data_IF_520317938227
#
_entry.id   IF_520317938227
#
_cell.length_a   1.000
_cell.length_b   1.000
_cell.length_c   1.000
_cell.angle_alpha   90.00
_cell.angle_beta   90.00
_cell.angle_gamma   90.00
#
_symmetry.space_group_name_H-M   'P 1'
#
loop_
_entity.id
_entity.type
_entity.pdbx_description
1 polymer ?
#
# COMPACT_ATOMS: atom_id res chain seq x y z
N UNK A 1 -3.48 -9.39 1.83
CA UNK A 1 -3.04 -8.66 3.06
C UNK A 1 -1.98 -9.47 3.89
N UNK A 2 -0.67 -9.04 3.76
CA UNK A 2 0.57 -9.85 4.90
C UNK A 2 0.17 -8.94 6.35
N UNK A 3 -0.10 -9.77 7.24
CA UNK A 3 -0.53 -9.34 8.81
C UNK A 3 1.05 -8.93 9.30
N UNK A 4 1.34 -10.37 9.31
CA UNK A 4 3.28 -10.25 9.67
C UNK A 4 4.05 -8.96 9.08
N UNK A 5 5.09 -8.35 10.24
CA UNK A 5 5.26 -7.28 10.10
C UNK A 5 6.81 -7.62 9.27
N UNK A 6 7.33 -7.19 7.87
CA UNK A 6 9.00 -7.54 7.43
C UNK A 6 9.34 -5.51 6.86
N UNK A 7 10.37 -5.76 6.35
CA UNK A 7 10.88 -4.36 5.35
C UNK A 7 10.20 -4.48 4.18
N UNK A 8 10.44 -3.21 3.77
CA UNK A 8 9.77 -3.00 2.22
C UNK A 8 9.80 -4.00 1.28
N UNK A 9 11.61 -4.21 1.43
CA UNK A 9 11.80 -5.33 0.13
C UNK A 9 11.35 -6.82 0.23
N UNK A 10 11.50 -7.09 1.61
CA UNK A 10 10.77 -8.62 2.01
C UNK A 10 9.17 -8.75 1.39
N UNK A 11 8.65 -7.96 1.94
CA UNK A 11 7.54 -7.69 1.77
C UNK A 11 6.88 -7.54 0.18
N UNK A 12 7.64 -6.20 -0.55
CA UNK A 12 7.59 -7.19 -1.85
C UNK A 12 7.80 -8.57 -2.57
N UNK A 13 8.88 -9.02 -2.22
CA UNK A 13 9.34 -10.18 -2.73
C UNK A 13 8.22 -11.31 -2.30
N UNK A 14 7.62 -11.60 -1.04
CA UNK A 14 6.61 -12.18 -1.04
C UNK A 14 5.70 -11.73 -1.25
N UNK A 15 4.85 -10.02 -2.06
CA UNK A 15 3.77 -10.06 -3.38
C UNK A 15 4.17 -11.03 -4.53
N UNK A 16 5.41 -10.64 -4.65
CA UNK A 16 6.20 -11.27 -5.98
C UNK A 16 5.69 -12.68 -6.07
N UNK A 17 6.49 -13.80 -4.83
CA UNK A 17 6.21 -15.14 -4.95
C UNK A 17 4.58 -15.33 -4.97
N UNK A 18 3.83 -14.43 -4.87
CA UNK A 18 2.32 -14.70 -4.29
C UNK A 18 1.59 -14.32 -6.14
N UNK A 19 2.83 -13.86 -6.86
CA UNK A 19 1.99 -13.66 -8.62
C UNK A 19 1.60 -12.12 -8.81
N UNK A 20 1.70 -11.50 -7.25
CA UNK A 20 1.77 -10.06 -7.31
C UNK A 20 2.41 -9.25 -7.27
N UNK A 21 2.01 -8.12 -6.77
CA UNK A 21 3.32 -6.94 -6.31
C UNK A 21 2.67 -6.21 -4.92
N UNK A 22 3.27 -5.25 -3.96
CA UNK A 22 2.82 -4.54 -3.52
C UNK A 22 1.92 -3.21 -4.27
N UNK A 23 0.44 -3.11 -3.82
CA UNK A 23 -0.99 -2.87 -4.39
C UNK A 23 -0.01 -1.55 -4.71
N UNK A 24 -0.70 -0.47 -5.78
CA UNK A 24 -0.55 0.73 -6.44
C UNK A 24 -2.45 1.65 -6.22
N UNK A 25 -2.13 2.93 -5.96
CA UNK A 25 -3.39 3.02 -6.00
C UNK A 25 -3.93 4.07 -6.92
N UNK A 26 -4.91 4.09 -7.21
CA UNK A 26 -4.82 5.06 -8.78
C UNK A 26 -6.18 6.20 -8.42
N UNK A 27 -6.93 6.04 -7.82
CA UNK A 27 -8.24 6.83 -6.97
C UNK A 27 -8.71 6.87 -6.00
N UNK A 28 -9.38 7.77 -5.12
CA UNK A 28 -9.82 7.76 -3.74
C UNK A 28 -10.87 6.05 -3.41
N UNK A 29 -11.49 5.92 -4.92
CA UNK A 29 -12.30 4.71 -4.33
C UNK A 29 -11.33 3.48 -3.92
N UNK A 30 -10.00 3.43 -4.79
CA UNK A 30 -9.49 2.35 -4.38
C UNK A 30 -8.74 2.68 -2.96
N UNK A 31 -8.26 3.81 -2.49
CA UNK A 31 -7.42 4.05 -1.85
C UNK A 31 -8.30 3.64 -0.25
N UNK A 32 -9.62 4.14 -0.33
CA UNK A 32 -11.04 3.50 0.50
C UNK A 32 -10.93 1.85 0.84
N UNK A 33 -11.08 1.18 -0.61
CA UNK A 33 -11.51 -0.29 -0.66
C UNK A 33 -9.82 -0.58 0.54
N UNK A 34 -8.82 -0.92 -0.31
CA UNK A 34 -7.84 -1.38 -0.19
C UNK A 34 -7.65 -0.96 1.72
N UNK A 35 -7.51 -0.08 1.85
CA UNK A 35 -7.24 0.67 3.26
C UNK A 35 -8.74 -0.04 4.29
N UNK A 36 -9.76 -0.09 3.66
CA UNK A 36 -10.58 -0.71 4.78
C UNK A 36 -10.46 -2.55 4.62
N UNK A 37 -9.87 -3.23 3.65
CA UNK A 37 -9.70 -4.41 3.33
C UNK A 37 -8.31 -4.50 4.33
N UNK A 38 -7.61 -4.18 4.37
CA UNK A 38 -6.48 -3.96 5.91
C UNK A 38 -6.89 -3.88 6.66
N UNK A 39 -7.74 -3.03 7.26
CA UNK A 39 -8.17 -3.15 8.50
C UNK A 39 -9.04 -4.38 8.44
N UNK A 40 -9.88 -5.10 7.98
CA UNK A 40 -10.87 -6.30 8.31
C UNK A 40 -9.84 -7.16 8.40
N UNK A 41 -8.86 -7.21 7.71
CA UNK A 41 -7.97 -8.47 7.99
C UNK A 41 -7.31 -8.42 9.29
N UNK A 42 -6.41 -6.86 9.75
CA UNK A 42 -5.74 -7.20 10.87
C UNK A 42 -6.89 -7.30 12.05
N UNK A 43 -8.25 -6.89 12.03
CA UNK A 43 -9.01 -7.20 12.95
C UNK A 43 -9.02 -8.98 13.55
N UNK A 44 -8.89 -9.73 11.91
CA UNK A 44 -9.50 -10.84 11.96
C UNK A 44 -8.00 -11.48 12.26
N UNK A 45 -6.62 -10.95 12.08
CA UNK A 45 -5.40 -11.63 12.63
C UNK A 45 -5.27 -11.39 14.34
N UNK A 46 -5.73 -10.33 14.44
CA UNK A 46 -4.92 -9.94 15.98
C UNK A 46 -6.02 -10.63 16.74
N UNK A 47 -7.55 -10.58 16.78
CA UNK A 47 -8.49 -10.35 17.84
C UNK A 47 -8.16 -9.58 18.52
N UNK A 48 -7.76 -8.07 18.25
CA UNK A 48 -7.71 -7.01 19.43
C UNK A 48 -8.24 -5.94 18.37
N UNK A 49 -8.76 -4.35 19.05
CA UNK A 49 -8.76 -3.42 18.48
C UNK A 49 -7.57 -2.39 18.51
N UNK A 50 -6.07 -2.74 17.88
CA UNK A 50 -5.15 -2.30 17.59
C UNK A 50 -5.54 -0.65 16.85
N UNK A 51 -5.03 0.39 17.78
CA UNK A 51 -5.54 1.77 17.35
C UNK A 51 -4.55 2.17 16.16
N UNK A 52 -3.26 1.66 15.59
CA UNK A 52 -2.39 2.53 14.98
C UNK A 52 -1.61 1.75 13.93
N UNK A 53 -2.18 1.07 13.03
CA UNK A 53 -1.37 0.28 12.27
C UNK A 53 -1.49 0.79 10.78
N UNK A 54 -0.25 0.60 10.33
CA UNK A 54 0.21 1.25 8.69
C UNK A 54 0.45 0.01 7.93
N UNK A 55 0.01 -0.13 6.56
CA UNK A 55 0.64 -1.44 5.93
C UNK A 55 1.59 -0.45 4.25
N UNK A 56 2.52 -1.00 4.52
CA UNK A 56 3.52 -0.70 3.28
C UNK A 56 2.34 -1.52 1.69
N UNK A 57 2.52 -0.01 0.70
CA UNK A 57 1.95 0.20 -0.39
C UNK A 57 3.17 -0.02 -1.38
N UNK A 58 2.79 -0.17 -2.44
CA UNK A 58 3.41 -0.12 -3.74
C UNK A 58 4.54 1.00 -4.19
N UNK A 59 3.98 2.16 -3.31
CA UNK A 59 4.82 3.33 -2.99
C UNK A 59 6.42 4.00 -2.45
N UNK A 60 7.24 4.19 -3.78
CA UNK A 60 8.41 4.53 -3.69
C UNK A 60 9.14 5.84 -4.03
N UNK A 61 10.03 6.11 -3.55
CA UNK A 61 10.99 7.70 -3.77
C UNK A 61 11.79 7.18 -4.74
N UNK A 62 11.66 7.76 -5.95
CA UNK A 62 13.33 7.68 -6.65
C UNK A 62 13.91 9.02 -6.40
N UNK A 63 15.28 8.66 -5.74
CA UNK A 63 16.20 9.51 -5.61
C UNK A 63 16.65 9.72 -7.32
N UNK A 64 16.77 9.44 -8.43
CA UNK A 64 17.07 9.69 -9.44
C UNK A 64 16.42 10.65 -9.97
N UNK A 65 14.85 10.79 -10.14
CA UNK A 65 13.78 11.58 -10.86
C UNK A 65 13.69 12.45 -9.51
N UNK A 66 14.26 12.19 -8.28
CA UNK A 66 13.38 13.35 -6.83
C UNK A 66 11.81 13.18 -7.07
N UNK A 67 11.23 11.60 -6.94
CA UNK A 67 9.90 11.36 -7.46
C UNK A 67 9.23 10.11 -6.97
N UNK A 68 8.06 10.29 -6.41
CA UNK A 68 7.27 9.20 -6.17
C UNK A 68 6.57 8.46 -7.27
N UNK A 69 7.07 7.02 -7.14
CA UNK A 69 6.59 6.05 -8.21
C UNK A 69 5.94 4.67 -8.05
N UNK A 70 5.31 4.45 -8.59
CA UNK A 70 4.22 3.13 -8.17
C UNK A 70 5.79 1.81 -8.45
N UNK A 71 5.61 0.92 -7.57
CA UNK A 71 7.02 -0.13 -8.42
C UNK A 71 6.49 -1.15 -8.93
N UNK A 72 5.08 -1.35 -9.56
CA UNK A 72 4.30 -2.14 -10.67
C UNK A 72 4.66 -1.21 -11.93
N UNK A 73 5.13 -0.08 -11.86
CA UNK A 73 5.89 0.91 -13.03
C UNK A 73 4.38 1.76 -13.85
N UNK A 74 2.96 1.35 -12.70
CA UNK A 74 2.02 2.58 -13.47
C UNK A 74 1.94 3.74 -13.17
N UNK A 75 1.01 4.22 -13.14
CA UNK A 75 1.17 6.05 -12.91
C UNK A 75 0.86 6.68 -11.96
N UNK A 76 1.91 7.74 -11.26
CA UNK A 76 1.50 7.74 -10.13
C UNK A 76 0.36 9.05 -10.24
N UNK A 77 -1.11 8.98 -10.59
CA UNK A 77 -1.87 10.14 -10.65
C UNK A 77 -2.68 9.95 -9.72
N UNK A 78 -2.88 9.56 -8.27
CA UNK A 78 -3.41 9.69 -7.19
C UNK A 78 -2.75 10.26 -6.03
N UNK A 79 -2.68 11.07 -5.19
CA UNK A 79 -2.51 10.93 -3.70
C UNK A 79 -3.33 11.75 -2.84
N UNK A 80 -4.05 11.05 -1.89
CA UNK A 80 -4.49 11.03 -0.62
C UNK A 80 -3.53 12.19 0.19
N UNK A 81 -4.27 12.48 1.55
CA UNK A 81 -3.77 13.62 2.20
C UNK A 81 -2.50 13.09 2.65
N UNK A 82 -1.75 13.09 2.59
CA UNK A 82 -0.35 13.14 3.68
C UNK A 82 0.40 13.21 4.57
N UNK A 83 0.26 12.81 5.74
CA UNK A 83 0.38 12.87 6.68
C UNK A 83 1.93 13.40 7.43
N UNK A 84 2.60 12.38 6.89
CA UNK A 84 3.82 12.53 7.47
C UNK A 84 5.07 12.34 5.78
N UNK A 85 5.55 13.38 5.46
CA UNK A 85 6.93 12.53 4.60
C UNK A 85 8.54 13.54 5.45
N UNK A 86 9.31 13.03 5.46
CA UNK A 86 10.45 13.48 5.43
C UNK A 86 11.24 12.78 4.70
N UNK A 87 12.70 13.68 4.74
CA UNK A 87 13.62 12.82 3.21
C UNK A 87 14.16 11.82 3.39
N UNK A 88 14.14 10.86 4.89
CA UNK A 88 14.53 9.19 5.32
C UNK A 88 13.09 8.20 4.87
N UNK A 89 12.07 8.88 4.27
CA UNK A 89 10.94 7.64 4.28
C UNK A 89 11.07 7.51 2.77
N UNK A 90 12.00 6.75 2.29
CA UNK A 90 11.68 6.04 0.47
C UNK A 90 10.66 5.46 0.43
N UNK A 91 9.32 4.97 1.07
CA UNK A 91 8.71 4.05 0.91
C UNK A 91 7.29 4.73 1.47
N UNK A 92 6.27 4.33 0.79
CA UNK A 92 4.78 4.69 1.55
C UNK A 92 4.10 3.24 1.93
N UNK A 93 3.38 4.23 2.83
CA UNK A 93 2.35 3.34 3.83
C UNK A 93 0.95 3.86 4.03
N UNK A 94 -0.36 2.95 3.97
CA UNK A 94 -1.35 4.00 4.14
C UNK A 94 -2.06 3.23 6.07
N UNK A 95 -2.25 4.59 6.66
CA UNK A 95 -2.65 4.49 7.59
C UNK A 95 -4.29 4.10 8.01
N UNK A 96 -4.50 3.09 8.49
CA UNK A 96 -5.97 2.07 8.00
C UNK A 96 -6.65 2.67 9.32
N UNK A 97 -6.40 3.15 10.74
CA UNK A 97 -6.52 3.52 11.81
C UNK A 97 -6.59 4.55 12.34
N UNK A 98 -5.89 5.95 11.95
CA UNK A 98 -5.73 6.92 11.60
C UNK A 98 -7.09 7.66 12.92
N UNK A 99 -7.09 8.85 13.64
CA UNK A 99 -7.81 9.47 14.24
C UNK A 99 -8.44 10.77 13.65
N UNK A 100 -7.80 10.79 12.60
CA UNK A 100 -7.54 12.37 12.38
C UNK A 100 -8.06 12.26 10.80
N UNK A 101 -7.14 11.09 9.63
CA UNK A 101 -7.26 11.00 8.38
C UNK A 101 -7.67 9.57 7.90
N UNK A 102 -8.55 9.17 7.98
CA UNK A 102 -8.54 7.37 7.58
C UNK A 102 -7.81 7.55 6.43
N UNK A 103 -7.09 6.18 6.37
CA UNK A 103 -6.80 6.29 4.86
C UNK A 103 -5.38 7.41 4.42
N UNK A 104 -5.50 7.89 4.89
CA UNK A 104 -3.47 8.51 4.77
C UNK A 104 -3.04 7.90 4.31
N UNK A 105 -1.82 8.65 3.78
CA UNK A 105 -0.53 7.97 3.20
C UNK A 105 0.59 8.56 4.30
N UNK A 106 1.63 7.99 4.55
CA UNK A 106 2.80 8.56 5.47
C UNK A 106 3.89 7.98 4.65
N UNK A 107 5.34 8.83 4.96
CA UNK A 107 6.71 7.81 4.06
C UNK A 107 7.24 7.01 5.19
N UNK A 108 7.18 5.71 4.84
CA UNK A 108 7.62 4.50 5.72
C UNK A 108 9.51 4.60 6.13
N UNK A 109 9.93 4.54 6.20
CA UNK A 109 11.41 4.57 6.85
C UNK A 109 11.94 3.50 6.39
N UNK A 110 13.26 3.21 5.69
CA UNK A 110 13.35 1.68 4.93
C UNK A 110 14.12 1.01 5.88
N UNK A 111 14.50 1.52 7.20
CA UNK A 111 14.70 0.37 8.35
C UNK A 111 13.81 0.01 9.39
N UNK A 112 12.68 0.36 8.72
CA UNK A 112 11.46 -0.11 9.42
C UNK A 112 10.59 -0.90 9.34
N UNK A 113 9.62 -2.16 10.01
CA UNK A 113 9.08 -3.24 9.67
C UNK A 113 7.47 -2.74 9.69
N UNK A 114 6.83 -3.49 8.83
CA UNK A 114 5.43 -2.93 8.18
C UNK A 114 4.73 -4.11 8.16
N UNK A 115 3.50 -4.70 8.12
CA UNK A 115 2.50 -5.07 7.49
C UNK A 115 2.33 -4.55 6.20
N UNK A 116 1.95 -5.41 4.88
CA UNK A 116 1.61 -4.96 3.84
C UNK A 116 0.17 -5.30 2.90
N UNK A 117 0.21 -4.51 1.67
CA UNK A 117 -1.19 -4.86 0.97
C UNK A 117 -0.73 -5.29 -0.44
N UNK A 118 -0.54 -6.35 -0.92
CA UNK A 118 -0.60 -7.13 -2.31
C UNK A 118 -1.55 -6.25 -3.23
N UNK A 119 -1.05 -6.14 -4.19
CA UNK A 119 -2.73 -6.41 -5.37
C UNK A 119 -1.92 -7.20 -6.32
N UNK A 120 -2.48 -8.61 -6.77
CA UNK A 120 -2.50 -9.40 -7.59
C UNK A 120 -3.18 -9.16 -8.87
N UNK A 121 -2.68 -8.78 -10.05
CA UNK A 121 -2.54 -8.68 -11.82
C UNK A 121 -3.14 -10.25 -12.19
N UNK A 122 -4.16 -11.16 -11.45
CA UNK A 122 -4.85 -11.94 -12.23
C UNK A 122 -5.14 -11.93 -13.29
N UNK A 123 -5.03 -12.94 -14.14
CA UNK A 123 -5.10 -12.47 -15.76
C UNK A 123 -6.81 -11.98 -16.34
N UNK A 124 -7.78 -13.01 -15.43
CA UNK A 124 -8.56 -12.77 -15.42
C UNK A 124 -9.25 -11.09 -14.54
N UNK A 125 -8.67 -10.90 -13.72
CA UNK A 125 -8.17 -9.49 -13.40
C UNK A 125 -8.43 -8.36 -14.02
N UNK A 126 -6.87 -8.41 -14.65
CA UNK A 126 -6.54 -7.60 -15.99
C UNK A 126 -7.39 -7.44 -16.90
N UNK A 127 -8.70 -9.00 -17.64
CA UNK A 127 -9.53 -8.82 -18.83
C UNK A 127 -10.83 -7.86 -18.57
N UNK A 128 -10.58 -8.36 -16.89
CA UNK A 128 -12.15 -7.51 -16.34
C UNK A 128 -11.90 -6.31 -15.98
N UNK A 129 -10.84 -5.90 -15.53
CA UNK A 129 -10.92 -4.25 -15.67
C UNK A 129 -10.73 -3.64 -17.16
N UNK A 130 -10.33 -3.95 -18.12
CA UNK A 130 -10.38 -3.98 -19.66
C UNK A 130 -12.08 -4.02 -20.06
N UNK A 131 -12.69 -5.31 -19.52
CA UNK A 131 -13.97 -5.24 -20.17
C UNK A 131 -14.99 -4.30 -19.27
N UNK A 132 -14.74 -3.85 -17.84
CA UNK A 132 -15.27 -2.85 -17.39
C UNK A 132 -15.37 -1.01 -17.61
N UNK A 133 -14.21 -0.84 -18.55
CA UNK A 133 -13.67 0.27 -19.36
C UNK A 133 -14.70 0.76 -20.27
N UNK A 134 -15.76 0.35 -20.47
CA UNK A 134 -16.99 0.70 -21.81
C UNK A 134 -17.82 1.12 -20.97
#
# INVERSE_FOLDING_TARGET
VLTNTDTFSNQRSTCLNYGGDLVSIHSRFENVAVGSLALSELNKALNTNKTEVSFLIGLQYNTTWSSWCWVDGTNFTYQPNVVSQDSNNNYGAIDVNSLSVKYSWFGAPSGYTYPAICESDTFWVKAMKKLLKD
#
